data_IF_942092577851
#
_entry.id   IF_942092577851
#
_cell.length_a   1.000
_cell.length_b   1.000
_cell.length_c   1.000
_cell.angle_alpha   90.00
_cell.angle_beta   90.00
_cell.angle_gamma   90.00
#
_symmetry.space_group_name_H-M   'P 1'
#
loop_
_entity.id
_entity.type
_entity.pdbx_description
1 polymer ?
#
# COMPACT_ATOMS: atom_id res chain seq x y z
N UNK A 1 14.26 7.18 -25.23
CA UNK A 1 14.36 5.83 -25.30
C UNK A 1 13.77 5.03 -23.96
N UNK A 2 12.07 4.78 -24.20
CA UNK A 2 11.60 4.28 -22.91
C UNK A 2 12.11 3.12 -23.01
N UNK A 3 12.99 2.56 -21.46
CA UNK A 3 13.60 1.37 -21.78
C UNK A 3 11.99 0.68 -21.27
N UNK A 4 11.53 -0.90 -21.56
CA UNK A 4 10.27 -1.19 -20.87
C UNK A 4 10.96 -1.60 -19.75
N UNK A 5 10.14 -1.50 -18.55
CA UNK A 5 10.67 -1.79 -17.59
C UNK A 5 10.01 -3.43 -17.22
N UNK A 6 11.02 -4.37 -17.61
CA UNK A 6 11.03 -5.85 -17.40
C UNK A 6 10.35 -5.63 -16.02
N UNK A 7 8.81 -5.81 -16.04
CA UNK A 7 7.96 -5.87 -14.64
C UNK A 7 9.10 -7.73 -14.40
N UNK A 8 9.62 -7.91 -13.65
CA UNK A 8 9.71 -9.10 -13.10
C UNK A 8 8.41 -9.87 -12.27
N UNK A 9 8.20 -10.69 -13.03
CA UNK A 9 6.98 -12.02 -12.43
C UNK A 9 6.97 -12.05 -10.80
N UNK A 10 8.12 -12.63 -10.61
CA UNK A 10 8.02 -12.47 -9.09
C UNK A 10 7.74 -11.59 -8.11
N UNK A 11 8.46 -9.70 -8.42
CA UNK A 11 7.82 -8.85 -7.95
C UNK A 11 6.70 -8.81 -7.52
N UNK A 12 5.65 -8.94 -8.71
CA UNK A 12 4.38 -8.64 -9.19
C UNK A 12 3.50 -9.64 -7.71
N UNK A 13 4.23 -10.79 -7.44
CA UNK A 13 3.46 -12.01 -6.44
C UNK A 13 3.73 -11.49 -5.22
N UNK A 14 5.21 -10.48 -4.93
CA UNK A 14 5.77 -10.28 -3.88
C UNK A 14 5.14 -9.07 -3.32
N UNK A 15 4.75 -8.16 -4.37
CA UNK A 15 4.14 -6.95 -3.89
C UNK A 15 2.13 -7.43 -3.64
N UNK A 16 1.35 -7.78 -4.22
CA UNK A 16 0.62 -8.04 -4.33
C UNK A 16 0.34 -9.06 -2.19
N UNK A 17 0.93 -9.77 -2.36
CA UNK A 17 1.36 -11.05 -1.50
C UNK A 17 1.39 -10.13 -0.27
N UNK A 18 2.13 -9.04 -0.37
CA UNK A 18 2.63 -8.20 0.47
C UNK A 18 1.06 -7.27 1.24
N UNK A 19 0.53 -7.03 0.13
CA UNK A 19 -0.54 -5.77 0.57
C UNK A 19 -1.69 -6.96 0.95
N UNK A 20 -1.63 -8.24 0.75
CA UNK A 20 -2.77 -8.99 1.58
C UNK A 20 -2.57 -9.57 2.83
N UNK A 21 -0.89 -9.83 3.14
CA UNK A 21 -0.28 -10.28 4.46
C UNK A 21 -0.48 -8.73 5.11
N UNK A 22 -0.74 -7.45 5.11
CA UNK A 22 -0.76 -6.34 5.20
C UNK A 22 -2.02 -6.31 5.57
N UNK A 23 -3.01 -5.75 4.70
CA UNK A 23 -4.29 -6.19 5.30
C UNK A 23 -5.14 -7.18 6.08
N UNK A 24 -4.30 -8.12 5.92
CA UNK A 24 -5.18 -9.70 7.11
C UNK A 24 -4.71 -9.31 8.06
N UNK A 25 -3.06 -9.22 8.24
CA UNK A 25 -2.88 -8.80 9.76
C UNK A 25 -3.59 -7.60 10.82
N UNK A 26 -3.66 -6.51 9.84
CA UNK A 26 -4.37 -4.84 10.46
C UNK A 26 -5.95 -5.41 10.21
N UNK A 27 -6.35 -6.27 9.53
CA UNK A 27 -7.86 -6.44 9.73
C UNK A 27 -8.25 -7.65 11.54
N UNK A 28 -6.91 -8.13 11.23
CA UNK A 28 -7.19 -9.53 12.41
C UNK A 28 -7.25 -8.18 13.78
N UNK A 29 -5.41 -7.20 13.77
CA UNK A 29 -5.61 -6.74 14.97
C UNK A 29 -6.83 -5.73 15.47
N UNK A 30 -7.20 -5.44 14.17
CA UNK A 30 -8.65 -4.54 14.50
C UNK A 30 -9.63 -5.34 14.83
N UNK A 31 -9.99 -6.77 14.56
CA UNK A 31 -10.97 -7.35 15.07
C UNK A 31 -10.56 -7.84 16.56
N UNK A 32 -9.37 -7.84 17.30
CA UNK A 32 -8.74 -8.12 18.47
C UNK A 32 -9.23 -6.79 19.23
N UNK A 33 -9.10 -5.83 19.19
CA UNK A 33 -9.09 -4.39 19.40
C UNK A 33 -10.77 -3.84 19.59
N UNK A 34 -11.45 -4.89 18.85
CA UNK A 34 -13.28 -4.64 18.80
C UNK A 34 -13.38 -5.19 20.17
N UNK A 35 -13.05 -6.23 20.08
CA UNK A 35 -13.25 -7.39 21.45
C UNK A 35 -13.21 -6.66 23.32
N UNK A 36 -11.97 -6.05 22.60
CA UNK A 36 -11.33 -5.12 24.11
C UNK A 36 -12.55 -3.73 24.06
N UNK A 37 -12.63 -2.88 23.21
CA UNK A 37 -13.93 -2.01 23.16
C UNK A 37 -15.10 -2.44 23.18
N UNK A 38 -15.93 -3.01 22.78
CA UNK A 38 -16.95 -3.79 23.24
C UNK A 38 -17.40 -3.48 24.06
N UNK A 39 -16.08 -3.97 25.70
CA UNK A 39 -16.37 -4.15 26.53
C UNK A 39 -16.31 -2.92 27.65
N UNK A 40 -15.92 -1.46 26.80
CA UNK A 40 -16.18 -0.05 27.15
C UNK A 40 -17.33 0.61 26.95
N UNK A 41 -18.12 0.19 25.98
CA UNK A 41 -19.42 1.36 24.96
C UNK A 41 -18.86 2.58 25.16
N UNK A 42 -17.42 2.58 24.46
CA UNK A 42 -17.27 4.44 24.18
C UNK A 42 -17.45 4.94 22.90
N UNK A 43 -18.40 5.64 22.69
CA UNK A 43 -18.81 5.95 21.05
C UNK A 43 -17.61 6.82 20.64
N UNK A 44 -16.39 7.20 21.13
CA UNK A 44 -15.20 8.15 20.62
C UNK A 44 -14.25 6.19 20.21
N UNK A 45 -14.49 5.45 20.69
CA UNK A 45 -13.92 4.13 20.38
C UNK A 45 -14.65 3.33 18.89
N UNK A 46 -15.41 3.52 19.07
CA UNK A 46 -16.10 2.98 17.35
C UNK A 46 -15.80 4.15 16.97
N UNK A 47 -15.97 4.82 16.58
CA UNK A 47 -15.52 6.30 15.29
C UNK A 47 -14.10 5.95 14.99
N UNK A 48 -12.90 6.06 16.26
CA UNK A 48 -11.44 6.08 15.87
C UNK A 48 -11.32 4.16 15.74
N UNK A 49 -12.04 3.64 15.91
CA UNK A 49 -12.19 2.17 15.39
C UNK A 49 -12.01 2.15 13.79
N UNK A 50 -13.26 2.31 13.31
CA UNK A 50 -13.87 2.77 12.16
C UNK A 50 -12.68 3.12 11.14
N UNK A 51 -12.60 4.51 11.28
CA UNK A 51 -11.06 4.89 10.58
C UNK A 51 -9.79 4.54 10.62
N UNK A 52 -9.72 3.50 11.34
CA UNK A 52 -8.69 2.44 11.55
C UNK A 52 -8.71 1.33 10.62
N UNK A 53 -9.67 0.73 10.74
CA UNK A 53 -10.24 -0.98 10.52
C UNK A 53 -10.45 -0.98 8.98
N UNK A 54 -11.27 0.18 8.47
CA UNK A 54 -11.83 0.14 7.29
C UNK A 54 -11.01 0.46 5.86
N UNK A 55 -10.02 0.90 6.66
CA UNK A 55 -8.64 0.99 5.43
C UNK A 55 -8.07 -0.71 5.10
N UNK A 56 -7.83 -1.20 6.00
CA UNK A 56 -7.21 -2.52 5.93
C UNK A 56 -8.29 -3.73 5.27
N UNK A 57 -9.37 -3.47 5.16
CA UNK A 57 -10.36 -4.47 4.66
C UNK A 57 -10.76 -4.11 3.70
N UNK A 58 -10.61 -2.54 2.91
CA UNK A 58 -10.29 -2.06 1.45
C UNK A 58 -9.30 -2.54 1.15
N UNK A 59 -7.99 -2.76 1.57
CA UNK A 59 -6.50 -3.51 1.28
C UNK A 59 -6.64 -4.84 0.35
N UNK A 60 -7.76 -5.47 1.28
CA UNK A 60 -7.89 -6.77 0.93
C UNK A 60 -9.25 -7.16 -0.28
N UNK A 61 -10.33 -5.78 -0.13
CA UNK A 61 -10.95 -6.64 -1.34
C UNK A 61 -10.51 -5.21 -2.96
N UNK A 62 -9.50 -4.91 -2.45
CA UNK A 62 -8.81 -3.69 -3.71
C UNK A 62 -8.24 -4.59 -4.74
N UNK A 63 -7.78 -5.74 -4.29
CA UNK A 63 -7.14 -6.86 -5.70
C UNK A 63 -8.09 -7.66 -5.41
N UNK A 64 -9.61 -8.10 -4.95
CA UNK A 64 -10.55 -8.82 -5.80
C UNK A 64 -11.17 -7.77 -6.99
N UNK A 65 -11.28 -6.73 -6.97
CA UNK A 65 -12.01 -5.84 -7.78
C UNK A 65 -11.10 -4.89 -8.47
N UNK A 66 -9.74 -5.61 -8.16
CA UNK A 66 -8.98 -5.05 -9.41
C UNK A 66 -9.01 -3.25 -9.61
N UNK A 67 -9.27 -2.98 -8.31
CA UNK A 67 -9.41 -1.55 -8.29
C UNK A 67 -8.46 -0.72 -7.46
N UNK A 68 -7.61 0.16 -8.23
CA UNK A 68 -6.30 0.98 -7.41
C UNK A 68 -6.87 2.14 -6.87
N UNK A 69 -7.96 2.41 -6.56
CA UNK A 69 -8.70 3.32 -5.82
C UNK A 69 -8.61 3.45 -4.40
N UNK A 70 -9.28 1.76 -4.44
CA UNK A 70 -9.30 1.30 -2.96
C UNK A 70 -8.01 0.88 -1.90
N UNK A 71 -6.76 1.48 -2.85
CA UNK A 71 -5.46 1.36 -1.64
C UNK A 71 -5.52 3.24 -1.20
N UNK A 72 -6.09 3.98 -1.80
CA UNK A 72 -6.15 5.00 -1.54
C UNK A 72 -6.46 5.68 -0.11
N UNK A 73 -7.23 5.05 0.35
CA UNK A 73 -7.70 5.21 2.04
C UNK A 73 -6.58 4.96 3.06
N UNK A 74 -6.19 3.66 2.68
CA UNK A 74 -4.75 2.74 3.70
C UNK A 74 -3.50 4.03 3.38
N UNK A 75 -3.76 4.34 2.02
CA UNK A 75 -2.45 5.65 1.37
C UNK A 75 -2.55 6.48 2.31
N UNK A 76 -3.20 7.12 2.32
CA UNK A 76 -3.69 8.54 3.00
C UNK A 76 -3.82 8.19 4.97
N UNK A 77 -4.07 7.25 5.24
CA UNK A 77 -3.81 7.01 6.44
C UNK A 77 -2.58 6.80 7.11
N UNK A 78 -2.11 5.79 6.49
CA UNK A 78 -0.65 5.49 6.88
C UNK A 78 0.37 6.82 6.51
N UNK A 79 -0.21 7.73 5.79
CA UNK A 79 1.10 8.71 5.25
C UNK A 79 0.83 9.62 6.90
N UNK A 80 -0.47 9.78 7.00
CA UNK A 80 -0.97 10.29 8.36
C UNK A 80 -0.28 10.32 9.86
N UNK A 81 0.01 8.70 9.64
CA UNK A 81 0.81 8.39 10.55
C UNK A 81 2.16 8.70 11.10
N UNK A 82 2.36 8.07 9.56
CA UNK A 82 3.78 8.52 9.26
C UNK A 82 4.39 9.96 10.07
N UNK A 83 3.78 10.87 9.33
CA UNK A 83 3.48 12.01 9.68
C UNK A 83 3.33 12.51 11.31
N UNK A 84 2.67 12.17 11.91
CA UNK A 84 2.37 12.38 13.44
C UNK A 84 3.32 11.64 13.93
N UNK A 85 3.69 10.26 13.95
CA UNK A 85 4.79 9.84 14.71
C UNK A 85 6.36 10.27 14.18
N UNK A 86 6.94 11.06 13.21
CA UNK A 86 7.59 11.98 12.88
C UNK A 86 7.97 13.08 13.81
N UNK A 87 7.03 13.77 13.57
CA UNK A 87 6.37 14.78 14.98
C UNK A 87 6.31 14.00 16.27
N UNK A 88 6.22 13.04 16.85
CA UNK A 88 5.76 12.54 17.90
C UNK A 88 7.37 12.34 18.15
N UNK A 89 8.13 11.74 17.87
CA UNK A 89 9.81 11.85 17.54
C UNK A 89 11.00 12.99 18.13
N UNK A 90 10.07 14.01 17.06
CA UNK A 90 11.03 15.20 17.14
C UNK A 90 10.65 15.84 18.17
N UNK A 91 9.38 15.47 18.51
CA UNK A 91 9.12 16.24 20.39
C UNK A 91 9.47 15.75 21.28
N UNK A 92 9.87 14.17 20.95
CA UNK A 92 10.83 13.17 22.27
C UNK A 92 11.94 13.80 22.13
N UNK A 93 12.52 14.32 20.89
CA UNK A 93 14.07 14.53 20.97
C UNK A 93 14.06 15.99 21.61
N UNK A 94 13.25 16.62 20.73
CA UNK A 94 13.54 18.19 21.70
C UNK A 94 13.20 18.72 23.06
N UNK A 95 12.00 17.62 24.01
CA UNK A 95 11.80 17.59 25.07
C UNK A 95 13.19 16.71 26.09
N UNK A 96 13.97 15.90 25.82
CA UNK A 96 14.97 15.13 26.55
C UNK A 96 16.36 16.17 26.16
N UNK A 97 16.68 17.34 25.18
CA UNK A 97 17.52 17.83 25.28
C UNK A 97 17.33 19.35 26.09
N UNK A 98 15.95 20.12 25.66
CA UNK A 98 15.36 21.40 26.27
C UNK A 98 14.79 21.27 27.50
N UNK A 99 13.57 20.45 28.00
CA UNK A 99 12.56 20.48 28.68
C UNK A 99 12.65 18.79 29.59
N UNK A 100 13.78 18.13 30.35
CA UNK A 100 13.81 16.94 30.64
C UNK A 100 12.69 16.97 32.09
N UNK A 101 12.45 17.75 32.92
CA UNK A 101 11.70 17.94 34.18
C UNK A 101 9.91 17.25 33.27
N UNK A 102 9.26 18.31 32.64
CA UNK A 102 8.38 18.14 32.02
C UNK A 102 8.42 16.59 31.55
N UNK A 103 9.33 15.83 30.61
CA UNK A 103 9.13 14.85 29.99
C UNK A 103 8.72 13.88 31.21
N UNK A 104 9.57 13.91 32.32
CA UNK A 104 9.71 13.05 33.45
C UNK A 104 8.26 12.97 34.08
N UNK A 105 7.90 14.25 34.29
CA UNK A 105 6.65 14.24 34.66
C UNK A 105 5.31 13.99 34.18
N UNK A 106 5.20 13.44 32.50
CA UNK A 106 4.65 13.19 31.36
C UNK A 106 4.84 11.54 31.69
N UNK A 107 5.71 11.12 31.57
CA UNK A 107 6.31 10.03 32.27
C UNK A 107 6.08 9.33 32.84
N UNK A 108 5.99 9.96 34.13
CA UNK A 108 5.47 9.53 35.53
C UNK A 108 3.97 9.48 35.30
N UNK A 109 3.32 10.36 34.72
CA UNK A 109 1.85 10.22 34.91
C UNK A 109 1.31 9.22 33.72
N UNK A 110 2.30 8.85 32.56
CA UNK A 110 1.30 8.01 31.29
C UNK A 110 1.64 6.49 31.88
N UNK A 111 2.99 6.32 32.64
CA UNK A 111 3.43 5.01 32.90
C UNK A 111 2.96 4.52 34.09
N UNK A 112 2.18 5.33 35.21
CA UNK A 112 2.28 5.17 36.83
C UNK A 112 3.00 4.92 37.18
N UNK A 113 4.35 5.43 36.96
CA UNK A 113 5.98 5.05 37.47
C UNK A 113 6.43 5.92 38.39
N UNK A 114 7.37 5.78 39.34
CA UNK A 114 7.88 7.07 39.97
C UNK A 114 9.47 7.18 39.37
N UNK A 115 9.82 7.72 38.98
CA UNK A 115 11.49 8.18 38.20
C UNK A 115 12.45 8.70 38.68
N UNK A 116 12.49 7.75 39.88
CA UNK A 116 13.55 8.70 40.80
C UNK A 116 14.78 9.27 40.67
N UNK A 117 15.46 8.58 39.20
CA UNK A 117 17.14 8.85 38.68
C UNK A 117 16.94 9.33 37.08
N UNK A 118 18.25 10.27 37.03
CA UNK A 118 18.40 10.52 35.42
C UNK A 118 18.44 9.97 34.59
N UNK A 119 19.38 8.68 35.55
CA UNK A 119 19.51 7.56 34.62
C UNK A 119 18.83 7.08 33.50
N UNK A 120 17.28 6.63 34.31
CA UNK A 120 16.23 5.89 34.20
C UNK A 120 15.55 6.58 33.35
N UNK A 121 15.48 7.49 33.72
CA UNK A 121 14.48 8.61 32.42
C UNK A 121 15.44 8.43 31.18
N UNK A 122 15.92 8.83 31.56
CA UNK A 122 17.20 8.84 29.68
C UNK A 122 16.92 7.59 29.04
N UNK A 123 17.15 6.09 30.21
CA UNK A 123 16.70 5.07 29.49
C UNK A 123 15.95 4.52 28.89
N UNK A 124 14.40 4.92 29.57
CA UNK A 124 13.31 5.09 29.31
C UNK A 124 12.99 5.37 28.30
N UNK A 125 13.37 6.82 27.64
CA UNK A 125 12.96 7.57 26.86
C UNK A 125 13.83 6.87 25.84
N UNK A 126 15.10 6.65 25.50
CA UNK A 126 15.85 5.57 24.64
C UNK A 126 14.90 4.64 24.03
N UNK A 127 14.52 3.76 25.12
CA UNK A 127 13.42 2.87 24.73
C UNK A 127 12.34 2.91 24.11
N UNK A 128 11.44 4.02 24.56
CA UNK A 128 10.13 4.54 23.79
C UNK A 128 10.71 5.22 22.61
N UNK A 129 11.83 6.00 22.58
CA UNK A 129 12.41 6.21 21.07
C UNK A 129 12.59 5.09 20.07
N UNK A 130 13.22 3.92 20.47
CA UNK A 130 13.42 2.58 19.74
C UNK A 130 12.30 2.24 19.36
N UNK A 131 11.16 1.99 19.49
CA UNK A 131 10.16 1.78 19.82
C UNK A 131 9.51 2.50 18.83
N UNK A 132 9.34 3.63 18.54
CA UNK A 132 8.68 4.55 17.91
C UNK A 132 9.31 4.67 16.29
N UNK A 133 10.42 4.75 16.57
CA UNK A 133 11.46 4.34 15.30
C UNK A 133 11.37 3.25 14.85
N UNK A 134 10.75 1.70 15.54
CA UNK A 134 10.70 0.54 14.99
C UNK A 134 9.38 0.73 13.90
N UNK A 135 8.12 1.41 14.83
CA UNK A 135 7.00 1.74 14.20
C UNK A 135 6.97 2.62 13.33
N UNK A 136 7.66 3.41 13.01
CA UNK A 136 8.25 4.19 11.77
C UNK A 136 8.67 3.71 10.51
N UNK A 137 9.71 2.85 10.84
CA UNK A 137 10.01 1.78 10.11
C UNK A 137 8.97 1.11 9.60
N UNK A 138 8.25 0.46 10.16
CA UNK A 138 7.13 -0.48 9.98
C UNK A 138 5.87 -0.13 8.96
N UNK A 139 5.81 1.51 9.79
CA UNK A 139 4.97 1.95 8.42
C UNK A 139 5.23 2.27 7.15
N UNK A 140 6.50 3.09 7.21
CA UNK A 140 7.04 3.21 5.89
C UNK A 140 7.47 2.12 4.79
N UNK A 141 7.53 0.89 5.37
CA UNK A 141 7.33 -0.74 4.62
C UNK A 141 6.22 -0.83 4.02
N UNK A 142 4.88 -0.69 4.91
CA UNK A 142 3.80 -0.56 4.25
C UNK A 142 3.64 -0.26 3.59
N UNK A 143 3.91 1.57 3.92
CA UNK A 143 2.96 2.52 2.57
C UNK A 143 4.23 2.39 1.26
N UNK A 144 5.55 1.84 1.47
CA UNK A 144 6.42 1.71 0.18
C UNK A 144 5.31 0.21 -0.35
N UNK A 145 5.21 -0.95 0.48
CA UNK A 145 4.58 -2.13 -0.59
C UNK A 145 3.11 -1.48 -1.18
N UNK A 146 2.40 -0.73 -0.35
CA UNK A 146 1.38 -0.64 -0.83
C UNK A 146 1.00 0.33 -1.98
N UNK A 147 1.97 1.31 -2.01
CA UNK A 147 2.36 2.22 -3.06
C UNK A 147 2.53 1.98 -4.10
N UNK A 148 3.45 1.11 -4.29
CA UNK A 148 4.07 0.13 -5.54
C UNK A 148 2.59 -0.74 -5.77
N UNK A 149 2.01 -1.40 -5.32
CA UNK A 149 0.85 -1.77 -5.61
C UNK A 149 -0.18 -1.13 -6.51
N UNK A 150 -0.42 -0.02 -6.03
CA UNK A 150 -1.06 1.10 -5.83
C UNK A 150 -0.40 1.53 -7.30
N UNK A 151 0.84 2.01 -7.66
CA UNK A 151 1.09 2.53 -9.21
C UNK A 151 1.02 1.21 -10.13
N UNK A 152 1.14 0.33 -9.98
CA UNK A 152 1.22 -1.08 -10.15
C UNK A 152 -0.08 -1.16 -11.45
N UNK A 153 -1.17 -1.77 -10.47
CA UNK A 153 -2.56 -1.23 -10.32
C UNK A 153 -3.46 -0.38 -11.47
N UNK A 154 -2.87 0.78 -11.76
CA UNK A 154 -2.75 1.78 -12.29
C UNK A 154 -2.27 1.79 -13.40
N UNK A 155 -0.86 1.16 -13.75
CA UNK A 155 0.11 0.58 -14.53
C UNK A 155 -0.62 -0.22 -15.84
N UNK A 156 -0.97 -1.18 -14.47
CA UNK A 156 -1.71 -2.17 -15.58
C UNK A 156 -3.02 -1.82 -16.65
N UNK A 157 -3.65 -1.25 -15.71
CA UNK A 157 -4.95 -0.19 -15.87
C UNK A 157 -4.33 0.37 -17.82
N UNK A 158 -3.51 0.75 -18.20
CA UNK A 158 -2.83 1.34 -19.26
C UNK A 158 -2.94 0.76 -20.08
N UNK A 159 -2.20 -0.46 -19.67
CA UNK A 159 -1.84 -1.24 -20.39
C UNK A 159 -3.03 -2.37 -21.21
N UNK A 160 -3.91 -2.49 -20.80
CA UNK A 160 -5.09 -3.29 -20.50
C UNK A 160 -6.18 -2.29 -21.33
N UNK A 161 -5.66 -1.23 -22.11
CA UNK A 161 -6.16 -0.20 -23.28
C UNK A 161 -5.64 -0.89 -24.21
N UNK A 162 -6.43 -2.50 -24.67
CA UNK A 162 -5.71 -3.31 -26.06
C UNK A 162 -5.30 -1.99 -26.91
N UNK A 163 -3.74 -2.15 -27.34
CA UNK A 163 -3.13 -1.81 -28.55
C UNK A 163 -4.39 -1.37 -29.69
N UNK A 164 -4.70 -0.33 -30.32
CA UNK A 164 -5.84 0.02 -30.79
C UNK A 164 -4.75 -0.45 -31.70
N UNK A 165 -4.82 -2.34 -32.64
CA UNK A 165 -4.08 -2.72 -34.07
C UNK A 165 -4.75 -1.90 -34.62
N UNK A 166 -4.15 -0.66 -35.39
CA UNK A 166 -4.95 0.39 -36.68
C UNK A 166 -5.42 -0.49 -37.32
N UNK A 167 -6.62 -0.35 -37.35
CA UNK A 167 -7.67 -1.23 -38.24
C UNK A 167 -6.79 -1.11 -39.91
N UNK A 168 -5.84 -0.35 -40.15
CA UNK A 168 -4.93 -0.25 -41.22
C UNK A 168 -4.23 -1.73 -41.45
N UNK A 169 -3.71 -2.00 -40.40
CA UNK A 169 -3.15 -3.46 -40.77
C UNK A 169 -3.89 -4.82 -40.94
N UNK A 170 -4.87 -4.84 -40.66
CA UNK A 170 -5.73 -5.83 -40.47
C UNK A 170 -6.68 -5.47 -42.23
N UNK A 171 -6.28 -4.32 -42.72
CA UNK A 171 -6.89 -3.79 -43.75
C UNK A 171 -6.15 -4.25 -45.05
N UNK A 172 -4.45 -3.60 -44.92
CA UNK A 172 -3.47 -4.25 -45.32
C UNK A 172 -2.72 -5.48 -45.77
N UNK A 173 -3.51 -6.76 -44.74
CA UNK A 173 -3.30 -7.97 -44.57
C UNK A 173 -4.94 -8.69 -45.49
N UNK A 174 -5.63 -8.03 -45.52
CA UNK A 174 -6.83 -8.97 -46.28
C UNK A 174 -6.92 -8.34 -47.94
N UNK A 175 -6.40 -7.60 -47.71
CA UNK A 175 -6.23 -7.06 -48.95
C UNK A 175 -5.16 -7.57 -49.95
N UNK A 176 -4.08 -8.20 -49.26
CA UNK A 176 -2.76 -9.03 -49.65
C UNK A 176 -3.08 -10.33 -49.79
N UNK A 177 -3.79 -10.97 -48.61
CA UNK A 177 -4.39 -12.03 -49.19
C UNK A 177 -5.67 -12.25 -50.22
N UNK A 178 -6.61 -11.60 -50.35
CA UNK A 178 -7.38 -11.32 -51.51
C UNK A 178 -6.95 -11.31 -52.59
N UNK A 179 -5.79 -10.79 -53.18
CA UNK A 179 -5.07 -10.67 -54.48
C UNK A 179 -3.87 -11.85 -54.58
N UNK A 180 -3.95 -13.12 -53.55
CA UNK A 180 -3.16 -14.21 -53.81
C UNK A 180 -4.22 -14.79 -53.94
N UNK A 181 -5.40 -14.95 -53.54
CA UNK A 181 -6.34 -16.56 -53.60
C UNK A 181 -6.81 -15.85 -55.31
N UNK A 182 -7.49 -14.78 -55.78
CA UNK A 182 -7.64 -14.74 -56.94
C UNK A 182 -6.72 -15.08 -57.93
N UNK A 183 -4.93 -14.81 -57.80
CA UNK A 183 -4.23 -15.37 -58.80
C UNK A 183 -3.91 -17.13 -58.79
N UNK A 184 -4.53 -17.81 -57.56
CA UNK A 184 -4.83 -19.01 -57.49
C UNK A 184 -5.68 -19.82 -58.35
N UNK A 185 -7.00 -19.40 -58.20
CA UNK A 185 -7.79 -20.03 -59.17
C UNK A 185 -8.01 -19.99 -59.89
N UNK A 186 -7.30 -18.95 -61.37
CA UNK A 186 -6.99 -18.23 -62.54
C UNK A 186 -6.36 -19.03 -62.83
N UNK A 187 -5.25 -19.65 -62.12
CA UNK A 187 -4.06 -20.81 -62.80
C UNK A 187 -4.43 -22.08 -62.78
N UNK A 188 -5.75 -22.80 -62.06
CA UNK A 188 -6.13 -23.78 -62.13
C UNK A 188 -7.34 -24.25 -63.54
N UNK A 189 -7.68 -23.02 -63.66
CA UNK A 189 -9.17 -23.11 -65.37
C UNK A 189 -7.98 -23.43 -66.36
N UNK A 190 -6.73 -22.65 -66.38
CA UNK A 190 -5.92 -22.87 -68.17
C UNK A 190 -5.33 -24.48 -68.05
N UNK A 191 -5.25 -25.10 -66.82
CA UNK A 191 -4.81 -26.51 -67.19
C UNK A 191 -6.19 -27.58 -67.45
N UNK A 192 -7.07 -26.90 -67.50
CA UNK A 192 -8.64 -27.87 -67.73
C UNK A 192 -9.14 -28.10 -68.85
N UNK A 193 -8.62 -27.14 -69.87
CA UNK A 193 -8.77 -26.60 -71.24
C UNK A 193 -8.08 -27.58 -72.20
#
# INVERSE_FOLDING_TARGET
>A
MDTPNFYCFCGNVHVLTGTRLIGAIGSLTCSFLISFLISEQSFCGIFVFAMFCIPFVLLLFADRQRCSKLYLPFLLLNAILICLNSLYLLFIGTMMIWMPYFWKEHLELSLDIDIENKNSLRSITFLIFIIFLLIEFILFWCHSIVSNAYNYMNEDKIILIPPQISTDFTKKQNSQKNKKWINLVDNRQSQLA
#
